data_IF_416602863234
#
_entry.id   IF_416602863234
#
_cell.length_a   1.000
_cell.length_b   1.000
_cell.length_c   1.000
_cell.angle_alpha   90.00
_cell.angle_beta   90.00
_cell.angle_gamma   90.00
#
_symmetry.space_group_name_H-M   'P 1'
#
loop_
_entity.id
_entity.type
_entity.pdbx_description
1 polymer ?
#
# COMPACT_ATOMS: atom_id res chain seq x y z
N UNK A 1 -22.11 45.93 -65.75
CA UNK A 1 -22.94 45.26 -64.57
C UNK A 1 -22.30 44.17 -63.87
N UNK A 2 -21.36 44.73 -63.24
CA UNK A 2 -20.66 45.50 -62.35
C UNK A 2 -21.55 45.48 -60.48
N UNK A 3 -21.39 44.41 -60.36
CA UNK A 3 -21.39 44.62 -58.53
C UNK A 3 -20.56 43.97 -57.83
N UNK A 4 -19.42 45.04 -56.90
CA UNK A 4 -18.37 44.52 -56.02
C UNK A 4 -19.46 43.63 -55.07
N UNK A 5 -18.69 43.15 -54.11
CA UNK A 5 -18.65 43.02 -52.59
C UNK A 5 -17.33 42.87 -52.18
N UNK A 6 -16.85 43.85 -51.19
CA UNK A 6 -15.89 43.80 -50.59
C UNK A 6 -16.47 43.39 -48.79
N UNK A 7 -15.70 42.73 -48.36
CA UNK A 7 -15.66 42.69 -46.83
C UNK A 7 -14.87 41.34 -46.71
N UNK A 8 -13.92 41.65 -45.30
CA UNK A 8 -13.12 41.97 -44.41
C UNK A 8 -13.28 41.24 -43.75
N UNK A 9 -11.46 41.20 -43.47
CA UNK A 9 -10.71 40.19 -43.20
C UNK A 9 -9.85 40.99 -41.88
N UNK A 10 -10.98 40.59 -40.77
CA UNK A 10 -10.78 40.37 -39.15
C UNK A 10 -9.83 39.68 -38.74
N UNK A 11 -8.86 40.16 -38.17
CA UNK A 11 -7.74 39.74 -37.30
C UNK A 11 -8.10 38.91 -36.13
N UNK A 12 -8.62 38.53 -35.62
CA UNK A 12 -8.44 37.76 -34.63
C UNK A 12 -7.12 37.67 -34.34
N UNK A 13 -6.37 38.46 -33.28
CA UNK A 13 -5.32 38.14 -32.08
C UNK A 13 -5.83 37.39 -31.02
N UNK A 14 -5.72 36.08 -31.19
CA UNK A 14 -6.21 35.72 -29.77
C UNK A 14 -5.08 35.43 -29.16
N UNK A 15 -5.14 36.37 -28.02
CA UNK A 15 -4.02 36.45 -26.76
C UNK A 15 -4.07 35.20 -26.21
N UNK A 16 -2.53 34.57 -25.95
CA UNK A 16 -2.76 33.17 -25.57
C UNK A 16 -1.94 33.57 -24.09
N UNK A 17 -2.68 33.76 -23.01
CA UNK A 17 -2.42 34.14 -21.45
C UNK A 17 -2.13 32.84 -21.08
N UNK A 18 -1.08 32.50 -20.82
CA UNK A 18 -1.16 30.90 -19.75
C UNK A 18 -1.30 31.30 -18.36
N UNK A 19 -2.22 30.16 -17.96
CA UNK A 19 -2.46 30.23 -16.37
C UNK A 19 -1.48 29.27 -15.84
N UNK A 20 -0.29 29.63 -15.96
CA UNK A 20 0.96 29.14 -15.18
C UNK A 20 0.92 29.51 -13.75
N UNK A 21 0.30 28.44 -12.79
CA UNK A 21 0.12 28.51 -11.17
C UNK A 21 0.87 27.00 -10.92
N UNK A 22 2.11 26.66 -11.84
CA UNK A 22 2.74 25.59 -10.91
C UNK A 22 3.11 25.64 -10.13
N UNK A 23 2.49 25.31 -8.40
CA UNK A 23 3.65 25.21 -7.48
C UNK A 23 4.31 24.24 -7.37
N UNK A 24 5.38 24.17 -7.42
CA UNK A 24 6.13 22.73 -6.92
C UNK A 24 5.61 21.95 -5.85
N UNK A 25 5.42 20.99 -5.90
CA UNK A 25 4.93 19.63 -4.94
C UNK A 25 6.41 19.41 -4.10
N UNK A 26 7.29 19.81 -4.61
CA UNK A 26 8.57 19.76 -3.64
C UNK A 26 8.67 19.98 -1.91
N UNK A 27 7.48 21.18 -1.61
CA UNK A 27 8.22 21.63 0.06
C UNK A 27 7.18 20.09 0.65
N UNK A 28 6.57 19.92 0.64
CA UNK A 28 4.92 18.93 1.06
C UNK A 28 6.00 17.39 1.53
N UNK A 29 7.28 16.81 1.06
CA UNK A 29 7.82 16.10 1.51
C UNK A 29 8.86 16.28 2.90
N UNK A 30 9.33 17.27 2.70
CA UNK A 30 10.57 18.11 3.53
C UNK A 30 10.01 18.53 4.97
N UNK A 31 8.59 18.93 4.91
CA UNK A 31 8.66 19.17 6.51
C UNK A 31 8.15 18.01 7.64
N UNK A 32 8.50 17.05 7.35
CA UNK A 32 8.04 15.67 8.81
C UNK A 32 9.54 15.95 8.89
N UNK A 33 10.62 16.24 8.73
CA UNK A 33 11.70 15.81 9.35
C UNK A 33 12.43 16.92 10.17
N UNK A 34 11.68 17.79 10.84
CA UNK A 34 11.87 19.40 11.55
C UNK A 34 11.71 18.71 12.87
N UNK A 35 12.91 18.28 14.14
CA UNK A 35 12.56 18.05 15.26
C UNK A 35 13.92 18.25 15.74
N UNK A 36 14.14 19.60 16.55
CA UNK A 36 14.81 20.14 17.57
C UNK A 36 16.14 19.64 17.48
N UNK A 37 17.39 20.62 16.93
CA UNK A 37 18.48 20.42 17.93
C UNK A 37 18.86 21.89 18.81
N UNK A 38 18.66 21.86 19.99
CA UNK A 38 19.18 23.08 20.60
C UNK A 38 20.88 24.40 20.32
N UNK A 39 19.90 25.50 20.49
CA UNK A 39 20.84 26.63 19.97
C UNK A 39 21.86 26.42 21.09
N UNK A 40 23.16 26.71 21.51
CA UNK A 40 24.25 26.96 22.59
C UNK A 40 25.36 27.92 21.55
N UNK A 41 24.90 29.21 22.37
CA UNK A 41 26.14 30.40 22.21
C UNK A 41 27.50 29.77 21.93
N UNK A 42 28.16 31.33 21.11
CA UNK A 42 29.48 31.55 21.18
C UNK A 42 31.25 30.61 21.07
N UNK A 43 31.66 30.95 19.79
CA UNK A 43 32.82 31.97 20.35
C UNK A 43 33.37 31.95 18.36
N UNK A 44 33.83 33.05 17.97
CA UNK A 44 34.65 33.60 16.59
C UNK A 44 36.26 33.06 16.64
N UNK A 45 36.53 32.27 15.85
CA UNK A 45 37.69 32.33 15.72
C UNK A 45 38.39 31.60 14.19
N UNK A 46 38.67 32.13 12.95
CA UNK A 46 39.01 31.10 12.00
C UNK A 46 40.84 31.20 11.78
N UNK A 47 41.32 30.42 12.33
CA UNK A 47 42.56 29.87 11.46
C UNK A 47 42.40 29.00 10.52
N UNK A 48 43.13 28.69 9.23
CA UNK A 48 42.52 28.40 8.28
C UNK A 48 44.10 27.07 7.79
N UNK A 49 43.44 26.06 8.48
CA UNK A 49 44.32 24.84 8.34
C UNK A 49 43.75 24.17 7.57
N UNK A 50 44.29 24.14 5.87
CA UNK A 50 43.90 23.34 4.67
C UNK A 50 43.81 21.65 4.91
N UNK A 51 42.91 21.04 4.81
CA UNK A 51 42.88 19.50 3.98
C UNK A 51 41.45 19.46 3.49
N UNK A 52 41.11 20.20 2.55
CA UNK A 52 39.17 19.63 2.14
C UNK A 52 39.29 19.16 0.62
N UNK A 53 40.54 18.29 0.40
CA UNK A 53 40.26 17.55 -1.01
C UNK A 53 40.35 16.23 -0.66
N UNK A 54 40.35 15.65 0.53
CA UNK A 54 40.17 13.84 0.66
C UNK A 54 38.65 13.54 0.86
N UNK A 55 37.58 14.68 1.72
CA UNK A 55 36.16 14.28 1.94
C UNK A 55 35.78 14.27 0.40
N UNK A 56 35.34 14.85 -0.73
CA UNK A 56 35.20 15.08 -2.08
C UNK A 56 34.99 13.34 -2.75
N UNK A 57 36.66 13.09 -2.09
CA UNK A 57 35.99 11.48 -3.27
C UNK A 57 35.86 10.84 -2.69
N UNK A 58 35.62 10.69 -1.67
CA UNK A 58 34.82 9.53 -0.82
C UNK A 58 33.28 9.72 -0.43
N UNK A 59 32.84 11.18 -0.72
CA UNK A 59 31.13 11.08 -1.26
C UNK A 59 31.13 11.05 -2.48
N UNK A 60 31.53 11.04 -3.20
CA UNK A 60 31.49 10.78 -4.96
C UNK A 60 31.61 8.71 -5.01
N UNK A 61 32.29 8.14 -4.70
CA UNK A 61 32.81 7.00 -4.55
C UNK A 61 31.41 6.27 -3.82
N UNK A 62 30.84 6.79 -2.63
CA UNK A 62 29.57 6.49 -2.03
C UNK A 62 28.14 6.66 -2.79
N UNK A 63 28.19 7.83 -3.49
CA UNK A 63 27.26 8.26 -4.28
C UNK A 63 27.19 7.07 -6.05
N UNK A 64 28.31 6.73 -6.25
CA UNK A 64 27.94 5.71 -7.62
C UNK A 64 27.85 4.93 -7.12
N UNK A 65 28.22 4.27 -6.24
CA UNK A 65 28.07 2.55 -5.79
C UNK A 65 26.47 2.78 -5.48
N UNK A 66 25.95 3.98 -5.01
CA UNK A 66 24.67 3.84 -4.36
C UNK A 66 23.47 4.11 -5.41
N UNK A 67 24.58 4.57 -6.51
CA UNK A 67 23.64 4.70 -7.95
C UNK A 67 23.71 3.39 -8.91
N UNK A 68 24.25 2.56 -8.49
CA UNK A 68 25.14 0.93 -9.38
C UNK A 68 23.73 0.42 -8.59
N UNK A 69 23.85 0.35 -7.25
CA UNK A 69 22.94 -0.61 -6.55
C UNK A 69 21.59 -0.63 -6.54
N UNK A 70 21.02 0.50 -6.61
CA UNK A 70 19.61 1.44 -7.33
C UNK A 70 19.25 1.03 -8.39
N UNK A 71 20.08 1.11 -9.43
CA UNK A 71 19.80 0.72 -10.95
C UNK A 71 19.82 -0.67 -11.32
N UNK A 72 20.71 -1.31 -10.17
CA UNK A 72 20.86 -3.24 -9.98
C UNK A 72 19.20 -3.49 -9.51
N UNK A 73 18.35 -3.12 -8.63
CA UNK A 73 17.72 -3.07 -7.75
C UNK A 73 16.41 -2.76 -8.78
N UNK A 74 16.34 -1.60 -9.32
CA UNK A 74 15.48 -1.38 -10.61
C UNK A 74 15.19 -2.76 -11.57
N UNK A 75 16.25 -3.24 -12.09
CA UNK A 75 16.67 -3.84 -13.56
C UNK A 75 16.07 -5.32 -12.27
N UNK A 76 16.15 -5.37 -11.41
CA UNK A 76 15.75 -6.88 -10.72
C UNK A 76 14.37 -7.07 -10.85
N UNK A 77 13.54 -6.04 -10.38
CA UNK A 77 12.43 -5.48 -10.00
C UNK A 77 11.55 -5.79 -11.20
N UNK A 78 12.03 -4.42 -12.21
CA UNK A 78 10.99 -4.38 -13.03
C UNK A 78 11.34 -4.59 -14.34
N UNK A 79 12.46 -5.73 -14.84
CA UNK A 79 13.26 -5.88 -15.73
C UNK A 79 14.03 -4.88 -16.82
N UNK A 80 14.65 -5.12 -17.32
CA UNK A 80 15.44 -4.34 -18.46
C UNK A 80 14.66 -3.57 -19.49
N UNK A 81 13.87 -4.06 -20.00
CA UNK A 81 12.92 -3.61 -20.90
C UNK A 81 12.38 -2.65 -20.75
N UNK A 82 11.54 -2.70 -19.14
CA UNK A 82 10.72 -1.84 -18.48
C UNK A 82 11.87 -0.51 -18.15
N UNK A 83 13.02 -1.18 -18.08
CA UNK A 83 13.73 0.15 -17.52
C UNK A 83 14.48 1.83 -18.05
N UNK A 84 14.68 0.35 -19.32
CA UNK A 84 14.97 1.36 -21.02
C UNK A 84 13.80 2.49 -21.22
N UNK A 85 12.57 1.99 -21.23
CA UNK A 85 11.32 2.83 -21.44
C UNK A 85 11.46 3.94 -20.38
N UNK A 86 11.52 3.96 -19.26
CA UNK A 86 11.38 4.45 -17.93
C UNK A 86 12.20 5.76 -18.03
N UNK A 87 10.86 6.95 -18.64
CA UNK A 87 11.59 8.68 -18.41
C UNK A 87 11.08 9.27 -17.18
N UNK A 88 10.27 8.21 -15.95
CA UNK A 88 10.06 8.84 -14.86
C UNK A 88 10.91 9.07 -13.84
N UNK A 89 10.59 10.21 -12.79
CA UNK A 89 11.96 9.70 -11.63
C UNK A 89 11.53 9.13 -10.91
N UNK A 90 12.47 8.43 -10.36
CA UNK A 90 12.15 7.06 -9.05
C UNK A 90 12.59 7.79 -8.11
N UNK A 91 12.41 7.02 -6.85
CA UNK A 91 12.74 6.96 -5.89
C UNK A 91 13.34 5.36 -4.69
N UNK A 92 14.58 5.32 -4.27
CA UNK A 92 14.37 3.52 -4.09
C UNK A 92 14.33 3.53 -2.38
N UNK A 93 13.71 2.80 -1.99
CA UNK A 93 13.68 2.94 -0.45
C UNK A 93 14.43 1.66 -0.91
N UNK A 94 15.99 1.88 0.51
CA UNK A 94 16.91 1.48 0.56
C UNK A 94 16.73 0.59 1.89
N UNK A 95 17.54 -0.96 1.98
CA UNK A 95 17.47 -1.89 3.24
C UNK A 95 16.19 -2.32 3.85
N UNK A 96 15.27 -2.47 2.87
CA UNK A 96 13.65 -3.15 3.13
C UNK A 96 13.88 -4.55 3.24
N UNK A 97 13.36 -4.72 4.60
CA UNK A 97 13.80 -6.44 5.54
C UNK A 97 12.41 -6.43 4.99
N UNK A 98 12.25 -7.52 5.01
CA UNK A 98 10.75 -8.42 5.02
C UNK A 98 11.28 -9.98 5.69
N UNK A 99 11.04 -10.28 6.76
CA UNK A 99 11.07 -11.42 7.54
C UNK A 99 9.97 -12.79 7.33
N UNK A 100 8.68 -12.21 7.48
CA UNK A 100 7.41 -12.81 6.57
C UNK A 100 8.08 -13.73 5.43
N UNK A 101 7.97 -14.95 4.85
CA UNK A 101 7.85 -15.54 4.32
C UNK A 101 6.64 -15.38 3.20
N UNK A 102 5.45 -15.38 3.40
CA UNK A 102 4.27 -14.69 3.08
C UNK A 102 4.21 -13.41 1.91
N UNK A 103 4.63 -11.96 3.23
CA UNK A 103 5.07 -10.81 2.10
C UNK A 103 6.65 -11.02 1.58
N UNK A 104 7.21 -11.79 1.79
CA UNK A 104 8.15 -11.92 0.40
C UNK A 104 7.44 -12.49 -0.99
N UNK A 105 7.17 -13.59 -0.74
CA UNK A 105 6.60 -13.83 -1.74
C UNK A 105 5.67 -12.80 -2.77
N UNK A 106 4.32 -11.87 -2.11
CA UNK A 106 4.16 -10.58 -2.65
C UNK A 106 4.61 -10.08 -3.27
N UNK A 107 5.85 -9.67 -2.45
CA UNK A 107 6.50 -8.90 -3.01
C UNK A 107 7.06 -9.29 -4.46
N UNK A 108 7.68 -10.33 -4.19
CA UNK A 108 8.63 -11.48 -5.26
C UNK A 108 7.33 -11.71 -6.84
N UNK A 109 6.28 -11.14 -6.68
CA UNK A 109 5.17 -11.88 -7.19
C UNK A 109 4.55 -10.70 -8.02
N UNK A 110 4.00 -10.06 -7.03
CA UNK A 110 3.26 -9.12 -7.33
C UNK A 110 3.48 -7.92 -7.71
N UNK A 111 4.97 -7.12 -6.68
CA UNK A 111 5.01 -6.13 -6.75
C UNK A 111 5.03 -5.13 -8.06
N UNK A 112 6.23 -6.06 -8.76
CA UNK A 112 6.66 -5.69 -10.04
C UNK A 112 5.18 -5.32 -10.58
N UNK A 113 4.52 -6.25 -10.75
CA UNK A 113 3.21 -6.05 -11.83
C UNK A 113 1.95 -4.55 -11.12
N UNK A 114 2.05 -4.84 -10.20
CA UNK A 114 1.09 -3.95 -9.29
C UNK A 114 1.93 -2.52 -9.40
N UNK A 115 2.86 -2.44 -9.20
CA UNK A 115 3.57 -0.71 -9.49
C UNK A 115 3.90 -0.65 -10.86
N UNK A 116 3.99 -1.36 -11.94
CA UNK A 116 4.01 -1.11 -13.14
C UNK A 116 2.59 -0.35 -13.82
N UNK A 117 1.43 -1.08 -12.95
CA UNK A 117 -0.12 -0.53 -13.37
C UNK A 117 -0.47 0.60 -13.10
N UNK A 118 -0.29 0.71 -11.44
CA UNK A 118 -0.05 2.18 -11.11
C UNK A 118 0.71 3.26 -11.79
N UNK A 119 2.23 3.09 -12.43
CA UNK A 119 2.69 4.05 -13.07
C UNK A 119 1.82 4.18 -14.62
N UNK A 120 1.02 3.99 -14.60
CA UNK A 120 -0.17 4.02 -15.70
C UNK A 120 -0.60 5.05 -15.92
N UNK A 121 -1.33 5.60 -14.74
CA UNK A 121 -2.27 6.69 -14.69
C UNK A 121 -1.32 7.45 -15.04
N UNK A 122 -0.44 7.66 -14.83
CA UNK A 122 0.74 9.25 -14.93
C UNK A 122 1.19 9.32 -16.34
N UNK A 123 0.63 7.92 -17.10
CA UNK A 123 1.55 7.86 -18.56
C UNK A 123 0.24 8.04 -19.15
N UNK A 124 -0.83 7.98 -19.00
CA UNK A 124 -2.41 8.39 -19.63
C UNK A 124 -2.61 9.89 -19.30
N UNK A 125 -2.22 10.09 -18.10
CA UNK A 125 -2.85 12.27 -17.83
C UNK A 125 -1.57 12.94 -18.76
N UNK A 126 -1.05 11.99 -19.65
CA UNK A 126 -0.17 12.97 -20.21
C UNK A 126 -0.61 12.75 -21.74
N UNK A 127 -1.64 12.06 -22.02
CA UNK A 127 -2.62 11.70 -23.38
C UNK A 127 -3.32 12.77 -24.00
N UNK A 128 -3.67 13.41 -24.61
CA UNK A 128 -4.71 14.40 -25.20
C UNK A 128 -5.83 13.44 -25.57
N UNK A 129 -6.68 14.12 -24.68
CA UNK A 129 -7.67 13.72 -25.49
C UNK A 129 -8.51 12.45 -24.95
N UNK A 130 -7.55 12.38 -23.39
CA UNK A 130 -7.63 10.95 -22.39
C UNK A 130 -8.92 11.60 -21.66
N UNK A 131 -10.30 10.83 -21.36
CA UNK A 131 -10.88 11.28 -20.32
C UNK A 131 -10.58 11.28 -18.71
N UNK A 132 -10.36 12.68 -18.47
CA UNK A 132 -9.61 12.92 -16.86
C UNK A 132 -10.60 12.10 -15.89
N UNK A 133 -11.82 11.91 -16.11
CA UNK A 133 -12.66 11.50 -14.78
C UNK A 133 -12.67 10.06 -15.00
N UNK A 134 -12.51 9.76 -15.58
CA UNK A 134 -11.89 8.03 -15.87
C UNK A 134 -10.80 7.78 -14.77
N UNK A 135 -9.21 8.49 -14.86
CA UNK A 135 -8.38 8.61 -14.32
C UNK A 135 -8.86 9.19 -12.98
N UNK A 136 -9.46 10.13 -12.76
CA UNK A 136 -9.43 10.03 -11.80
C UNK A 136 -10.03 9.16 -10.50
N UNK A 137 -11.35 8.71 -10.99
CA UNK A 137 -11.80 7.80 -10.98
C UNK A 137 -10.83 6.34 -10.20
N UNK A 138 -10.11 6.23 -11.11
CA UNK A 138 -9.18 5.13 -11.03
C UNK A 138 -8.41 5.17 -9.51
N UNK A 139 -8.06 6.82 -9.46
CA UNK A 139 -6.97 7.15 -8.32
C UNK A 139 -7.49 7.08 -7.25
N UNK A 140 -9.15 7.49 -6.73
CA UNK A 140 -9.69 7.85 -6.45
C UNK A 140 -9.59 6.63 -5.53
N UNK A 141 -10.15 5.43 -6.37
CA UNK A 141 -11.21 4.20 -6.11
C UNK A 141 -9.32 3.51 -5.54
N UNK A 142 -8.42 3.85 -6.19
CA UNK A 142 -6.95 2.38 -5.55
C UNK A 142 -6.56 3.07 -3.97
N UNK A 143 -6.73 4.65 -3.94
CA UNK A 143 -6.26 5.38 -2.69
C UNK A 143 -7.50 4.76 -1.54
N UNK A 144 -8.67 4.62 -1.68
CA UNK A 144 -9.48 3.82 -0.55
C UNK A 144 -9.09 2.22 -0.28
N UNK A 145 -9.01 1.75 -1.68
CA UNK A 145 -8.93 0.23 -1.34
C UNK A 145 -7.74 0.22 -0.38
N UNK A 146 -6.66 0.71 -0.90
CA UNK A 146 -5.17 0.65 -0.08
C UNK A 146 -5.35 1.38 1.05
N UNK A 147 -6.42 2.26 1.58
CA UNK A 147 -6.39 2.56 2.72
C UNK A 147 -7.31 1.79 3.39
N UNK A 148 -8.23 0.97 3.21
CA UNK A 148 -8.80 0.37 3.48
C UNK A 148 -8.46 -1.33 4.12
N UNK A 149 -7.17 -1.23 3.35
CA UNK A 149 -6.81 -2.60 3.44
C UNK A 149 -5.63 -2.00 5.18
N UNK A 150 -4.89 -0.89 4.94
CA UNK A 150 -4.08 -0.71 5.72
C UNK A 150 -5.18 -0.52 7.54
N UNK A 151 -6.24 -0.09 7.17
CA UNK A 151 -7.05 0.22 8.50
C UNK A 151 -7.15 -1.11 8.96
N UNK A 152 -7.49 -2.48 8.02
CA UNK A 152 -7.90 -3.76 8.16
C UNK A 152 -6.59 -4.17 9.10
N UNK A 153 -5.52 -3.69 8.34
CA UNK A 153 -4.15 -4.61 8.92
C UNK A 153 -3.67 -3.98 10.24
N UNK A 154 -4.07 -2.52 10.39
CA UNK A 154 -3.78 -2.18 11.42
C UNK A 154 -5.08 -2.47 12.73
N UNK A 155 -5.58 -2.54 12.58
CA UNK A 155 -7.00 -3.30 13.47
C UNK A 155 -6.57 -4.15 14.10
N UNK A 156 -5.95 -5.53 13.20
CA UNK A 156 -5.30 -6.43 13.64
C UNK A 156 -4.39 -6.36 14.30
N UNK A 157 -3.65 -5.76 13.79
CA UNK A 157 -2.09 -5.26 14.96
C UNK A 157 -2.94 -4.91 16.47
N UNK A 158 -3.59 -3.83 16.87
CA UNK A 158 -4.28 -3.27 17.71
C UNK A 158 -4.58 -4.27 18.75
N UNK A 159 -5.57 -5.35 17.82
CA UNK A 159 -6.29 -5.83 18.53
C UNK A 159 -5.08 -7.30 19.72
N UNK A 160 -4.55 -7.44 18.45
CA UNK A 160 -3.17 -8.85 19.08
C UNK A 160 -2.74 -7.80 20.17
N UNK A 161 -1.98 -6.78 20.07
CA UNK A 161 -0.87 -5.74 21.04
C UNK A 161 -1.88 -5.68 22.23
N UNK A 162 -2.79 -5.25 21.91
CA UNK A 162 -4.10 -5.06 23.21
C UNK A 162 -4.05 -6.21 23.92
N UNK A 163 -3.96 -7.81 23.29
CA UNK A 163 -3.58 -8.67 24.36
C UNK A 163 -2.55 -9.50 24.79
N UNK A 164 -1.85 -8.85 24.31
CA UNK A 164 0.03 -9.32 24.07
C UNK A 164 0.62 -8.15 25.45
N UNK A 165 -0.01 -7.38 25.22
CA UNK A 165 0.80 -6.13 26.21
C UNK A 165 0.36 -6.07 27.64
N UNK A 166 -1.05 -6.64 27.82
CA UNK A 166 -1.14 -6.72 29.18
C UNK A 166 -0.40 -7.93 30.12
N UNK A 167 0.17 -9.17 28.95
CA UNK A 167 0.68 -10.08 29.85
C UNK A 167 2.59 -10.00 30.19
N UNK A 168 2.71 -9.00 29.17
CA UNK A 168 3.92 -7.99 29.34
C UNK A 168 5.18 -9.00 27.69
N UNK A 169 4.05 -9.75 26.93
CA UNK A 169 5.11 -10.31 25.85
C UNK A 169 5.59 -9.62 24.74
N UNK A 170 6.82 -9.19 24.54
CA UNK A 170 7.26 -8.60 23.19
C UNK A 170 6.85 -9.48 21.96
N UNK A 171 7.07 -8.44 21.07
CA UNK A 171 7.33 -9.48 19.68
C UNK A 171 8.05 -10.18 19.59
N UNK A 172 8.18 -11.47 18.68
CA UNK A 172 9.43 -12.53 18.72
C UNK A 172 9.31 -12.46 17.09
N UNK A 173 10.57 -11.65 16.62
CA UNK A 173 10.89 -11.37 15.60
C UNK A 173 11.92 -12.68 15.12
N UNK A 174 11.97 -13.63 15.47
CA UNK A 174 12.90 -14.99 15.68
C UNK A 174 12.00 -16.26 14.70
N UNK A 175 10.48 -15.74 14.82
CA UNK A 175 9.70 -16.81 14.11
C UNK A 175 10.04 -17.39 12.59
N UNK A 176 11.30 -16.23 12.02
CA UNK A 176 11.28 -17.07 10.78
C UNK A 176 13.02 -16.35 10.71
N UNK A 177 13.63 -17.82 10.30
CA UNK A 177 15.35 -17.53 10.31
C UNK A 177 15.58 -16.66 8.89
N UNK A 178 14.89 -16.61 7.92
CA UNK A 178 15.25 -16.09 6.32
C UNK A 178 14.54 -14.98 6.30
N UNK A 179 15.50 -13.58 6.63
CA UNK A 179 14.66 -12.37 6.67
C UNK A 179 15.38 -12.04 4.77
N UNK A 180 14.32 -11.82 4.25
CA UNK A 180 14.60 -10.83 2.67
C UNK A 180 15.51 -9.45 2.72
N UNK A 181 16.26 -9.08 2.52
CA UNK A 181 16.51 -7.68 2.32
C UNK A 181 16.88 -7.45 1.10
N UNK A 182 15.77 -5.77 0.55
CA UNK A 182 16.07 -5.40 -0.64
C UNK A 182 15.52 -4.34 -0.70
N UNK A 183 16.17 -3.88 -1.90
CA UNK A 183 16.23 -2.45 -2.30
C UNK A 183 15.16 -2.16 -2.98
N UNK A 184 14.25 -1.68 -2.48
CA UNK A 184 12.80 -1.17 -3.49
C UNK A 184 12.35 -0.49 -4.24
N UNK A 185 12.51 -0.07 -5.51
CA UNK A 185 12.36 1.10 -6.43
C UNK A 185 10.39 1.40 -6.33
N UNK A 186 10.50 2.70 -6.33
CA UNK A 186 9.54 3.48 -6.15
C UNK A 186 9.23 4.15 -7.34
N UNK A 187 8.34 3.78 -8.39
CA UNK A 187 7.56 4.46 -9.12
C UNK A 187 6.48 5.37 -9.15
N UNK A 188 5.42 5.10 -7.81
CA UNK A 188 4.28 6.17 -7.90
C UNK A 188 3.73 5.86 -6.29
N UNK A 189 3.47 6.76 -6.17
CA UNK A 189 3.19 7.49 -4.46
C UNK A 189 1.98 5.83 -4.32
N UNK A 190 1.27 5.67 -4.70
CA UNK A 190 0.19 4.21 -4.45
C UNK A 190 1.23 3.08 -4.63
N UNK A 191 2.28 2.95 -5.38
CA UNK A 191 3.09 1.52 -4.99
C UNK A 191 4.40 1.63 -3.56
N UNK A 192 4.47 2.77 -3.48
CA UNK A 192 4.77 3.04 -1.86
C UNK A 192 4.13 2.43 -1.15
N UNK A 193 2.37 3.00 -1.08
CA UNK A 193 1.55 2.96 0.22
C UNK A 193 0.94 1.44 0.08
N UNK A 194 0.85 0.72 -1.32
CA UNK A 194 0.94 -1.18 -1.19
C UNK A 194 2.04 -1.77 -0.36
N UNK A 195 3.57 -1.08 -0.62
CA UNK A 195 4.53 -1.50 -0.03
C UNK A 195 4.40 -1.08 1.93
N UNK A 196 3.69 -0.43 1.38
CA UNK A 196 3.70 -0.30 3.49
C UNK A 196 2.36 -1.02 3.75
N UNK A 197 1.19 -1.52 2.78
CA UNK A 197 0.27 -2.53 3.40
C UNK A 197 1.34 -4.04 3.36
N UNK A 198 1.97 -4.28 3.00
CA UNK A 198 2.99 -5.48 2.47
C UNK A 198 3.78 -5.46 3.99
N UNK A 199 3.92 -4.17 4.39
CA UNK A 199 4.60 -4.06 5.63
C UNK A 199 3.86 -4.63 6.78
N UNK A 200 2.42 -4.14 6.67
CA UNK A 200 1.56 -3.86 8.00
C UNK A 200 1.23 -5.59 7.89
N UNK A 201 1.02 -6.38 6.98
CA UNK A 201 0.83 -7.79 6.69
C UNK A 201 1.72 -8.32 7.03
N UNK A 202 3.02 -8.11 7.21
CA UNK A 202 4.31 -8.56 8.05
C UNK A 202 3.52 -8.83 9.91
N UNK A 203 4.09 -7.67 9.63
CA UNK A 203 3.31 -7.44 11.26
C UNK A 203 2.15 -7.90 11.92
N UNK A 204 1.28 -8.10 11.28
CA UNK A 204 0.13 -9.03 11.63
C UNK A 204 0.55 -10.54 11.55
N UNK A 205 1.09 -10.86 10.65
CA UNK A 205 1.33 -12.56 10.76
C UNK A 205 2.67 -12.69 11.84
N UNK A 206 3.55 -11.82 12.43
CA UNK A 206 4.38 -11.56 13.28
C UNK A 206 3.56 -11.69 14.86
N UNK A 207 2.66 -10.37 14.64
CA UNK A 207 1.91 -10.56 16.01
C UNK A 207 0.97 -11.67 16.10
N UNK A 208 0.25 -12.46 15.15
CA UNK A 208 -0.48 -13.32 15.56
C UNK A 208 0.00 -14.56 15.80
N UNK A 209 1.33 -15.00 15.06
CA UNK A 209 2.41 -16.32 15.38
C UNK A 209 2.71 -15.95 16.90
N UNK A 210 2.81 -14.51 17.34
CA UNK A 210 3.64 -14.55 18.83
C UNK A 210 2.32 -14.97 19.91
N UNK A 211 1.29 -14.42 19.63
CA UNK A 211 0.39 -14.64 20.30
C UNK A 211 -0.08 -16.29 20.32
N UNK A 212 -0.53 -16.56 19.22
CA UNK A 212 -0.51 -18.16 19.02
C UNK A 212 0.84 -19.08 19.93
N UNK A 213 1.95 -18.63 19.85
CA UNK A 213 3.26 -19.13 20.62
C UNK A 213 2.70 -19.13 22.15
N UNK A 214 2.13 -17.95 23.16
CA UNK A 214 2.27 -17.61 24.37
C UNK A 214 0.53 -18.28 24.83
N UNK A 215 -0.24 -18.78 24.02
CA UNK A 215 -1.08 -19.01 24.13
C UNK A 215 -2.19 -18.42 24.52
N UNK A 216 -2.32 -17.04 23.74
CA UNK A 216 -3.47 -15.91 23.90
C UNK A 216 -4.51 -15.69 22.66
N UNK A 217 -4.10 -16.82 21.89
CA UNK A 217 -4.81 -16.84 20.28
C UNK A 217 -4.66 -18.04 20.25
N UNK A 218 -5.68 -18.97 19.75
CA UNK A 218 -5.95 -20.12 19.66
C UNK A 218 -5.57 -20.51 18.18
N UNK A 219 -5.19 -21.82 17.15
CA UNK A 219 -4.83 -21.86 16.07
C UNK A 219 -5.41 -21.56 15.04
N UNK A 220 -6.77 -21.73 15.39
CA UNK A 220 -7.75 -21.27 14.54
C UNK A 220 -7.91 -19.65 14.55
N UNK A 221 -8.58 -19.12 14.96
CA UNK A 221 -7.96 -17.38 15.52
C UNK A 221 -6.88 -17.06 14.55
N UNK A 222 -5.71 -17.36 14.93
CA UNK A 222 -4.56 -17.07 14.19
C UNK A 222 -5.01 -17.45 12.26
N UNK A 223 -5.11 -18.68 12.20
CA UNK A 223 -5.59 -19.15 10.94
C UNK A 223 -6.17 -18.27 9.87
N UNK A 224 -7.16 -17.85 11.02
CA UNK A 224 -8.38 -16.89 10.12
C UNK A 224 -7.85 -15.50 9.71
N UNK A 225 -7.36 -14.93 10.72
CA UNK A 225 -6.62 -13.12 10.15
C UNK A 225 -5.27 -13.45 9.62
N UNK A 226 -4.37 -14.20 9.70
CA UNK A 226 -3.66 -14.68 8.14
C UNK A 226 -4.28 -14.72 7.21
N UNK A 227 -5.60 -15.73 6.95
CA UNK A 227 -6.52 -15.87 5.96
C UNK A 227 -6.84 -14.43 5.50
N UNK A 228 -7.65 -13.61 6.50
CA UNK A 228 -8.13 -12.61 5.84
C UNK A 228 -7.54 -11.73 5.48
N UNK A 229 -6.20 -11.78 6.00
CA UNK A 229 -4.93 -10.51 5.53
C UNK A 229 -4.66 -10.83 4.33
N UNK A 230 -4.47 -11.86 4.17
CA UNK A 230 -3.92 -12.43 2.54
C UNK A 230 -4.92 -11.89 1.76
N UNK A 231 -5.97 -12.54 1.99
CA UNK A 231 -7.11 -12.37 1.26
C UNK A 231 -7.45 -11.17 0.40
N UNK A 232 -7.48 -9.75 1.46
CA UNK A 232 -7.62 -8.92 1.32
C UNK A 232 -6.44 -7.84 0.33
N UNK A 233 -5.11 -8.56 0.68
CA UNK A 233 -3.56 -7.73 -0.53
C UNK A 233 -3.79 -9.06 -2.00
N UNK A 234 -4.15 -9.79 -1.72
CA UNK A 234 -4.38 -10.67 -3.26
C UNK A 234 -5.74 -10.01 -3.69
N UNK A 235 -7.44 -9.65 -3.16
CA UNK A 235 -7.93 -8.90 -3.83
C UNK A 235 -7.95 -7.37 -4.46
N UNK A 236 -6.89 -6.74 -3.39
CA UNK A 236 -6.54 -5.69 -4.20
C UNK A 236 -5.60 -5.76 -5.82
N UNK A 237 -4.97 -7.04 -6.10
CA UNK A 237 -4.42 -6.86 -7.15
C UNK A 237 -5.83 -7.50 -8.13
N UNK A 238 -6.53 -8.12 -8.03
CA UNK A 238 -7.84 -8.46 -8.95
C UNK A 238 -8.47 -7.04 -8.96
N UNK A 239 -8.46 -5.75 -8.25
CA UNK A 239 -9.36 -4.89 -8.35
C UNK A 239 -8.60 -3.78 -9.59
N UNK A 240 -7.27 -3.98 -8.74
CA UNK A 240 -6.43 -3.26 -9.82
C UNK A 240 -6.25 -3.89 -11.41
N UNK A 241 -6.17 -5.14 -11.46
CA UNK A 241 -6.72 -5.67 -12.99
C UNK A 241 -8.13 -4.90 -13.52
N UNK A 242 -9.56 -5.86 -12.93
CA UNK A 242 -10.22 -4.90 -13.57
C UNK A 242 -10.69 -3.54 -13.89
N UNK A 243 -9.54 -2.27 -13.09
CA UNK A 243 -9.82 -1.51 -13.47
C UNK A 243 -8.85 -0.84 -14.62
N UNK A 244 -7.62 -1.14 -14.38
CA UNK A 244 -6.78 -1.30 -16.01
C UNK A 244 -7.52 -1.49 -17.13
N UNK A 245 -8.15 -2.79 -17.19
CA UNK A 245 -8.70 -3.30 -18.46
C UNK A 245 -9.78 -2.22 -18.72
N UNK A 246 -10.50 -1.22 -17.96
CA UNK A 246 -11.09 -0.26 -18.05
C UNK A 246 -10.45 0.67 -18.90
N UNK A 247 -9.19 0.99 -18.52
CA UNK A 247 -8.16 2.51 -18.89
C UNK A 247 -7.38 1.77 -20.22
N UNK A 248 -7.77 0.53 -20.12
CA UNK A 248 -6.92 0.02 -22.01
C UNK A 248 -8.40 0.17 -23.05
N UNK A 249 -9.36 -0.24 -22.10
CA UNK A 249 -10.35 0.00 -22.86
C UNK A 249 -10.41 1.68 -23.74
N UNK A 250 -10.07 2.71 -22.92
CA UNK A 250 -10.43 3.89 -22.92
C UNK A 250 -9.11 4.43 -24.05
N UNK A 251 -8.03 4.15 -23.53
CA UNK A 251 -6.79 3.77 -24.44
C UNK A 251 -6.87 3.60 -25.75
N UNK A 252 -7.69 2.46 -26.29
CA UNK A 252 -7.99 1.92 -27.17
C UNK A 252 -8.68 2.94 -27.65
N UNK A 253 -9.93 3.42 -27.31
CA UNK A 253 -11.00 4.43 -27.97
C UNK A 253 -10.30 6.13 -28.73
N UNK A 254 -9.28 6.06 -27.30
CA UNK A 254 -8.68 7.76 -27.99
C UNK A 254 -7.41 7.27 -28.82
N UNK A 255 -7.15 6.06 -29.01
CA UNK A 255 -6.13 5.78 -30.39
C UNK A 255 -6.89 5.32 -31.66
N UNK A 256 -7.98 4.66 -31.80
CA UNK A 256 -8.69 4.90 -32.79
C UNK A 256 -9.43 6.15 -33.21
N UNK A 257 -9.72 7.23 -32.52
CA UNK A 257 -10.50 8.42 -32.81
C UNK A 257 -8.98 9.41 -33.06
N UNK A 258 -7.64 9.03 -33.03
CA UNK A 258 -6.54 9.37 -33.76
C UNK A 258 -6.14 9.20 -34.91
N UNK A 259 -6.43 7.80 -35.05
CA UNK A 259 -6.67 7.35 -36.27
C UNK A 259 -7.23 7.64 -37.21
N UNK A 260 -9.02 7.93 -36.83
CA UNK A 260 -9.76 8.27 -37.47
C UNK A 260 -9.43 9.72 -38.30
N UNK A 261 -8.62 10.14 -37.16
CA UNK A 261 -8.53 11.78 -37.46
C UNK A 261 -7.27 12.36 -37.97
N UNK A 262 -6.33 11.39 -38.56
CA UNK A 262 -5.35 11.45 -39.36
C UNK A 262 -4.29 12.05 -39.11
N UNK A 263 -4.22 12.20 -37.52
CA UNK A 263 -2.85 12.37 -36.72
C UNK A 263 -1.81 11.58 -36.56
N UNK A 264 -1.06 11.56 -36.49
CA UNK A 264 0.38 10.71 -36.75
C UNK A 264 0.07 9.83 -34.91
N UNK A 265 -0.06 8.60 -34.91
CA UNK A 265 0.07 8.20 -33.57
C UNK A 265 1.82 7.87 -33.18
N UNK A 266 2.13 8.40 -32.01
CA UNK A 266 3.68 8.29 -31.31
C UNK A 266 3.74 6.45 -31.20
N UNK A 267 4.92 5.88 -32.00
CA UNK A 267 4.88 4.64 -31.68
C UNK A 267 5.47 4.45 -30.26
N UNK A 268 5.49 5.17 -29.51
CA UNK A 268 5.97 4.42 -28.48
C UNK A 268 4.67 3.90 -27.64
N UNK A 269 3.82 4.52 -28.09
CA UNK A 269 2.44 4.51 -26.96
C UNK A 269 1.48 3.97 -27.37
N UNK A 270 1.52 3.63 -28.77
CA UNK A 270 1.03 2.13 -29.48
C UNK A 270 1.45 0.63 -28.90
N UNK A 271 3.24 0.90 -28.74
CA UNK A 271 4.21 0.22 -27.97
C UNK A 271 3.29 -0.27 -26.58
N UNK A 272 3.68 0.63 -26.46
CA UNK A 272 3.10 0.24 -24.32
C UNK A 272 2.07 -0.21 -23.92
N UNK A 273 1.05 0.44 -25.12
CA UNK A 273 -0.69 -0.13 -25.27
C UNK A 273 -0.69 -1.65 -25.33
N UNK A 274 -0.04 -2.29 -26.62
CA UNK A 274 0.22 -3.63 -26.41
C UNK A 274 0.55 -4.59 -25.73
N UNK A 275 1.77 -3.71 -25.04
CA UNK A 275 2.65 -4.82 -24.21
C UNK A 275 1.77 -4.70 -23.19
N UNK A 276 0.85 -3.55 -22.32
CA UNK A 276 0.36 -3.50 -21.46
C UNK A 276 -0.99 -4.37 -21.85
N UNK A 277 -1.60 -4.55 -22.45
CA UNK A 277 -2.76 -5.15 -22.96
C UNK A 277 -2.79 -6.53 -22.77
N UNK A 278 -1.42 -7.03 -23.19
CA UNK A 278 -1.22 -8.47 -23.63
C UNK A 278 -0.41 -9.19 -22.06
N UNK A 279 0.20 -7.99 -20.85
CA UNK A 279 0.44 -8.44 -19.92
C UNK A 279 -0.38 -8.23 -19.29
N UNK A 280 -1.51 -7.68 -18.88
CA UNK A 280 -3.12 -7.69 -18.37
C UNK A 280 -3.46 -9.13 -18.58
N UNK A 281 -3.90 -9.20 -19.96
CA UNK A 281 -4.74 -10.77 -20.50
C UNK A 281 -3.97 -11.98 -19.99
N UNK A 282 -2.66 -11.82 -20.05
CA UNK A 282 -1.86 -13.35 -19.51
C UNK A 282 -1.68 -13.12 -17.97
N UNK A 283 -2.26 -12.41 -17.15
CA UNK A 283 -2.09 -12.42 -15.64
C UNK A 283 -3.51 -12.61 -15.13
N UNK A 284 -4.02 -12.63 -15.97
CA UNK A 284 -5.27 -14.13 -15.92
C UNK A 284 -5.20 -14.70 -15.47
N UNK A 285 -4.48 -15.73 -16.40
CA UNK A 285 -4.47 -17.10 -16.25
C UNK A 285 -3.16 -17.89 -15.69
N UNK A 286 -2.04 -16.93 -14.90
CA UNK A 286 -1.53 -17.39 -13.97
C UNK A 286 -1.51 -17.35 -12.75
N UNK A 287 -2.81 -17.01 -11.92
CA UNK A 287 -3.72 -17.81 -10.30
C UNK A 287 -3.93 -18.89 -10.41
N UNK A 288 -2.20 -19.51 -10.28
CA UNK A 288 -1.96 -20.74 -9.39
C UNK A 288 -3.01 -21.45 -8.59
N UNK A 289 -3.14 -20.01 -7.28
CA UNK A 289 -3.59 -19.96 -5.85
C UNK A 289 -4.94 -20.09 -5.79
N UNK A 290 -5.34 -20.57 -6.56
CA UNK A 290 -7.30 -20.84 -5.85
C UNK A 290 -8.22 -19.62 -7.25
N UNK A 291 -9.24 -20.02 -7.09
CA UNK A 291 -9.97 -18.63 -7.83
C UNK A 291 -10.17 -17.55 -7.72
N UNK A 292 -9.55 -16.56 -7.84
CA UNK A 292 -9.51 -15.48 -7.86
C UNK A 292 -11.12 -14.30 -7.94
N UNK A 293 -11.92 -14.08 -6.77
CA UNK A 293 -12.88 -13.25 -7.03
C UNK A 293 -12.56 -12.32 -7.96
N UNK A 294 -14.05 -12.36 -9.04
CA UNK A 294 -13.86 -11.42 -10.09
C UNK A 294 -14.22 -9.81 -9.33
N UNK A 295 -13.50 -9.04 -10.02
CA UNK A 295 -12.81 -7.56 -9.79
C UNK A 295 -14.02 -7.34 -8.52
N UNK A 296 -15.23 -7.00 -8.69
CA UNK A 296 -16.37 -6.57 -8.01
C UNK A 296 -16.15 -7.25 -6.64
N UNK A 297 -16.12 -8.90 -7.07
CA UNK A 297 -16.19 -9.57 -5.16
C UNK A 297 -14.72 -9.23 -4.69
N UNK A 298 -13.81 -8.77 -5.12
CA UNK A 298 -12.89 -8.86 -4.56
C UNK A 298 -12.79 -7.51 -4.05
N UNK A 299 -13.56 -6.38 -4.91
CA UNK A 299 -13.62 -4.70 -4.18
C UNK A 299 -14.67 -5.04 -2.85
N UNK A 300 -15.70 -5.61 -2.82
CA UNK A 300 -16.57 -5.66 -1.80
C UNK A 300 -16.28 -6.70 -0.97
N UNK A 301 -15.42 -7.81 -1.03
CA UNK A 301 -14.75 -8.06 0.30
C UNK A 301 -13.65 -7.06 1.04
N UNK A 302 -13.25 -6.63 0.35
CA UNK A 302 -12.23 -5.16 0.92
C UNK A 302 -12.68 -4.66 1.68
N UNK A 303 -14.25 -3.74 1.08
CA UNK A 303 -14.94 -3.11 2.08
C UNK A 303 -15.25 -3.61 2.92
N UNK A 304 -15.95 -4.90 2.59
CA UNK A 304 -16.66 -5.45 4.02
C UNK A 304 -15.54 -5.91 4.83
N UNK A 305 -14.05 -6.53 4.14
CA UNK A 305 -13.31 -6.61 5.67
C UNK A 305 -12.99 -5.70 6.38
N UNK A 306 -12.91 -4.36 6.05
CA UNK A 306 -13.22 -3.07 6.57
C UNK A 306 -14.16 -2.50 7.34
N UNK A 307 -14.86 -2.54 7.00
CA UNK A 307 -16.20 -2.44 7.86
C UNK A 307 -16.27 -3.49 8.71
N UNK A 308 -16.31 -4.52 9.05
CA UNK A 308 -16.46 -5.71 10.01
C UNK A 308 -15.11 -5.01 10.89
N UNK A 309 -14.11 -4.68 10.52
CA UNK A 309 -13.05 -4.43 11.22
C UNK A 309 -12.99 -3.45 12.13
N UNK A 310 -13.57 -2.50 11.78
CA UNK A 310 -13.94 -0.99 12.17
C UNK A 310 -15.28 -1.28 13.49
N UNK A 311 -15.93 -2.04 12.84
CA UNK A 311 -17.07 -2.42 13.82
C UNK A 311 -16.66 -3.30 14.60
N UNK A 312 -15.65 -3.74 14.47
CA UNK A 312 -15.53 -4.87 15.82
C UNK A 312 -14.80 -3.98 16.85
N UNK A 313 -13.90 -3.24 16.12
CA UNK A 313 -13.19 -2.23 17.32
C UNK A 313 -14.06 -1.24 17.98
N UNK A 314 -15.01 -0.75 17.38
CA UNK A 314 -16.21 -0.07 17.84
C UNK A 314 -16.83 -0.35 19.36
N UNK A 315 -17.10 -2.11 18.83
CA UNK A 315 -17.64 -2.68 19.36
C UNK A 315 -16.55 -3.36 21.18
N UNK A 316 -15.64 -3.26 20.57
CA UNK A 316 -14.47 -3.75 21.78
C UNK A 316 -14.29 -2.19 22.77
N UNK A 317 -14.41 -1.17 21.78
CA UNK A 317 -14.51 0.04 23.19
C UNK A 317 -15.42 0.59 23.61
N UNK A 318 -16.97 0.19 23.88
CA UNK A 318 -18.05 -0.09 24.33
C UNK A 318 -18.08 -1.21 25.39
N UNK A 319 -16.86 -0.80 26.71
CA UNK A 319 -16.76 -1.42 27.58
C UNK A 319 -18.57 -2.00 28.14
N UNK A 320 -18.81 -3.04 28.80
CA UNK A 320 -20.28 -3.29 29.48
C UNK A 320 -20.38 -2.44 30.71
N UNK A 321 -21.57 -1.79 30.55
CA UNK A 321 -21.68 -0.83 32.03
C UNK A 321 -21.75 -1.89 32.73
N UNK A 322 -20.95 -1.18 33.75
CA UNK A 322 -20.62 -1.94 35.37
C UNK A 322 -22.08 -2.68 36.33
N UNK A 323 -21.90 -3.63 36.31
CA UNK A 323 -23.09 -4.43 36.79
C UNK A 323 -22.52 -4.08 37.94
N UNK A 324 -23.83 -3.28 38.47
CA UNK A 324 -23.86 -2.67 40.33
C UNK A 324 -24.74 -4.07 41.12
N UNK A 325 -23.18 -4.51 41.98
CA UNK A 325 -23.37 -5.13 42.96
C UNK A 325 -24.98 -5.53 43.68
N UNK A 326 -26.03 -6.24 43.67
CA UNK A 326 -26.95 -5.85 44.71
C UNK A 326 -26.58 -5.68 46.16
N UNK A 327 -27.02 -4.77 46.42
CA UNK A 327 -27.38 -4.27 47.97
C UNK A 327 -27.68 -5.73 49.23
N UNK A 328 -26.38 -5.90 49.87
CA UNK A 328 -26.92 -7.01 51.25
C UNK A 328 -28.55 -6.04 52.11
N UNK A 329 -29.58 -6.88 51.77
CA UNK A 329 -30.39 -7.05 52.82
C UNK A 329 -30.79 -8.24 53.72
N UNK A 330 -30.72 -7.59 55.12
CA UNK A 330 -30.35 -8.58 55.91
C UNK A 330 -32.16 -9.12 56.41
N UNK A 331 -32.41 -9.78 57.00
CA UNK A 331 -33.22 -11.09 58.25
C UNK A 331 -34.65 -11.55 57.49
N UNK A 332 -35.04 -12.24 57.66
CA UNK A 332 -34.87 -12.83 58.78
C UNK A 332 -35.78 -14.62 58.53
N UNK A 333 -35.25 -15.38 59.21
CA UNK A 333 -35.73 -16.58 59.30
C UNK A 333 -36.73 -17.69 58.96
N UNK A 334 -36.42 -18.89 59.06
CA UNK A 334 -37.36 -20.13 58.88
C UNK A 334 -36.84 -21.30 58.86
N UNK A 335 -36.24 -22.25 59.76
CA UNK A 335 -35.51 -23.70 59.84
C UNK A 335 -35.98 -24.30 58.82
N UNK A 336 -35.56 -25.72 58.60
CA UNK A 336 -34.95 -26.74 58.90
C UNK A 336 -34.11 -27.63 58.54
N UNK A 337 -33.23 -28.27 59.10
CA UNK A 337 -32.24 -29.34 58.57
C UNK A 337 -33.48 -30.41 58.48
N UNK A 338 -33.27 -32.15 58.32
CA UNK A 338 -32.14 -32.80 58.42
C UNK A 338 -31.29 -33.80 57.70
N UNK A 339 -29.98 -33.45 57.75
CA UNK A 339 -29.46 -35.18 57.32
C UNK A 339 -29.53 -35.96 56.68
N UNK A 340 -28.00 -36.05 55.59
CA UNK A 340 -27.56 -37.59 54.94
C UNK A 340 -26.72 -37.28 54.62
N UNK A 341 -26.11 -38.03 55.63
CA UNK A 341 -24.39 -38.41 55.40
C UNK A 341 -24.48 -39.19 54.03
N UNK A 342 -22.80 -39.11 53.48
CA UNK A 342 -21.48 -40.04 53.33
C UNK A 342 -21.96 -41.28 52.73
N UNK A 343 -21.02 -42.14 52.00
CA UNK A 343 -19.97 -42.29 51.73
C UNK A 343 -19.30 -42.49 50.11
N UNK A 344 -18.33 -42.03 49.75
CA UNK A 344 -17.11 -42.93 48.88
C UNK A 344 -17.14 -44.07 48.80
N UNK A 345 -16.85 -45.24 47.79
CA UNK A 345 -15.79 -45.68 47.18
C UNK A 345 -14.68 -45.63 46.13
N UNK A 346 -14.25 -45.25 46.11
CA UNK A 346 -12.43 -45.72 46.90
C UNK A 346 -12.79 -47.81 46.19
N UNK A 347 -12.49 -48.14 45.05
CA UNK A 347 -11.17 -48.80 44.61
C UNK A 347 -11.48 -49.67 43.50
N UNK A 348 -10.14 -50.06 42.76
CA UNK A 348 -9.54 -51.01 42.03
C UNK A 348 -10.04 -51.30 40.57
N UNK A 349 -9.41 -51.47 39.62
CA UNK A 349 -8.28 -52.12 39.45
C UNK A 349 -7.34 -51.24 38.11
#
# INVERSE_FOLDING_TARGET
MSTQFSGGFDQLQVRCDPPFGAEPFIESLQRNSCIHLESSMLDPNPTPVGTATADSGQVQATQSARATRWHRALVETFGEPFVRSLASPYVVREDQTFECPVAARFYRKDYAFVARNLFLEYQYRTWRGFNQEILQRYSDLLTKKLENIKILMQNYINRMQNLLDPQGHRLDTSMWPNAMVKDVPIISAHANEYLDALRLLEKVYLLAGTANMFGVLTSSQRAEAEAISKKAVRAFRSVLQAEVIKLYREAHRVMQEQRNAGTPLDPRLVEAVEQHGAAANAAVEDDEDGPAATGDEAAAMIDAAAAQSTAAGKAAKRQPAKRKPPEAGAGTEGAASPAGAEPVPSAAA
#
